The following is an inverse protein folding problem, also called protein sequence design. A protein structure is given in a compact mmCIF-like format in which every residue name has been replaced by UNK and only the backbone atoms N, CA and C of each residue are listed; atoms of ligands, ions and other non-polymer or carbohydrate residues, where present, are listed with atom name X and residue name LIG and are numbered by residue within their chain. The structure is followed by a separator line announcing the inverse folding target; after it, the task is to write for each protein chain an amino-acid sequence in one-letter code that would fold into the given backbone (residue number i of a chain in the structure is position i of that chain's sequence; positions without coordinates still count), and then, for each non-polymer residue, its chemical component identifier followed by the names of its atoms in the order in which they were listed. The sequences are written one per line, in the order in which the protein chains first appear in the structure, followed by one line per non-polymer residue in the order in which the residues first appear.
data_IF_873099920459
#
_entry.id   IF_873099920459
#
_cell.length_a   1.000
_cell.length_b   1.000
_cell.length_c   1.000
_cell.angle_alpha   90.00
_cell.angle_beta   90.00
_cell.angle_gamma   90.00
#
_symmetry.space_group_name_H-M   'P 1'
#
loop_
_entity.id
_entity.type
_entity.pdbx_description
1 polymer ?
#
# COMPACT_ATOMS: atom_id res chain seq x y z
N UNK A 1 21.73 31.83 43.74
CA UNK A 1 22.53 30.55 42.41
C UNK A 1 20.98 30.10 42.38
N UNK A 2 20.84 30.33 40.86
CA UNK A 2 19.56 29.91 40.03
C UNK A 2 19.99 28.48 39.46
N UNK A 3 19.15 27.23 39.39
CA UNK A 3 19.40 26.53 38.37
C UNK A 3 18.20 26.77 37.55
N UNK A 4 18.24 26.85 35.97
CA UNK A 4 17.31 26.76 35.00
C UNK A 4 17.92 25.62 33.36
N UNK A 5 16.86 25.24 33.71
CA UNK A 5 16.23 24.35 32.09
C UNK A 5 17.76 24.36 31.14
N UNK A 6 17.73 22.59 30.97
CA UNK A 6 18.16 22.08 29.78
C UNK A 6 17.17 21.68 28.91
N UNK A 7 16.96 22.39 28.13
CA UNK A 7 16.00 21.93 26.76
C UNK A 7 16.67 21.08 25.45
N UNK A 8 16.18 19.71 24.75
CA UNK A 8 16.86 19.11 23.61
C UNK A 8 16.34 20.19 22.69
N UNK A 9 17.32 20.34 21.86
CA UNK A 9 17.35 20.76 20.92
C UNK A 9 16.97 20.34 19.13
N UNK A 10 16.24 20.13 18.83
CA UNK A 10 15.78 19.03 17.73
C UNK A 10 16.63 20.05 16.32
N UNK A 11 18.13 19.71 16.28
CA UNK A 11 18.56 20.41 15.08
C UNK A 11 17.75 19.52 13.80
N UNK A 12 17.41 20.60 13.21
CA UNK A 12 17.07 20.50 11.92
C UNK A 12 18.13 20.68 11.16
N UNK A 13 19.22 20.01 10.44
CA UNK A 13 20.43 20.23 9.90
C UNK A 13 19.93 21.04 8.48
N UNK A 14 20.51 22.16 8.02
CA UNK A 14 20.82 22.84 6.95
C UNK A 14 21.42 21.81 5.36
N UNK A 15 20.57 21.54 4.51
CA UNK A 15 20.84 21.89 3.03
C UNK A 15 21.55 21.42 2.52
N UNK A 16 21.42 19.89 1.69
CA UNK A 16 22.55 19.36 -0.11
C UNK A 16 21.68 18.93 -0.47
N UNK A 17 20.47 19.39 -1.52
CA UNK A 17 19.54 18.78 -2.42
C UNK A 17 19.20 17.24 -2.77
N UNK A 18 19.03 16.63 -1.50
CA UNK A 18 18.34 15.14 -1.84
C UNK A 18 17.50 15.40 -0.71
N UNK A 19 16.75 16.21 -0.04
CA UNK A 19 15.70 16.27 0.98
C UNK A 19 14.09 15.67 0.56
N UNK A 20 14.15 14.53 0.22
CA UNK A 20 13.08 13.18 -0.48
C UNK A 20 12.79 12.64 0.89
N UNK A 21 11.87 13.27 0.95
CA UNK A 21 10.52 12.91 2.42
C UNK A 21 10.43 11.55 2.48
N UNK A 22 10.61 10.32 2.80
CA UNK A 22 10.68 8.58 2.98
C UNK A 22 11.74 8.68 4.56
N UNK A 23 10.75 7.48 4.94
CA UNK A 23 11.66 6.87 6.24
C UNK A 23 12.94 6.26 6.08
N UNK A 24 13.65 6.69 6.42
CA UNK A 24 15.11 6.48 6.67
C UNK A 24 15.84 6.08 8.29
N UNK A 25 16.13 5.20 8.77
CA UNK A 25 16.63 4.88 9.66
C UNK A 25 18.58 4.18 9.71
N UNK A 26 19.35 5.51 9.85
CA UNK A 26 21.02 4.98 9.90
C UNK A 26 21.33 4.41 11.15
N UNK A 27 22.18 3.50 10.96
CA UNK A 27 22.69 2.74 11.60
C UNK A 27 24.78 2.67 11.54
N UNK A 28 25.01 3.92 11.45
CA UNK A 28 26.41 4.29 11.43
C UNK A 28 27.59 3.72 12.21
N UNK A 29 27.04 2.93 13.34
CA UNK A 29 27.95 1.92 14.02
C UNK A 29 27.80 0.28 14.02
N UNK A 30 26.93 -0.16 13.10
CA UNK A 30 26.55 -1.24 12.58
C UNK A 30 27.64 -1.53 11.18
N UNK A 31 28.23 -3.02 11.15
CA UNK A 31 29.65 -3.15 10.19
C UNK A 31 28.82 -3.96 8.97
N UNK A 32 27.39 -4.00 9.10
CA UNK A 32 26.60 -5.07 7.86
C UNK A 32 25.79 -4.36 7.19
N UNK A 33 25.02 -3.60 8.23
CA UNK A 33 23.91 -2.90 7.71
C UNK A 33 23.75 -1.35 8.30
N UNK A 34 24.22 -0.18 6.87
CA UNK A 34 24.40 0.95 7.29
C UNK A 34 23.15 1.70 7.60
N UNK A 35 22.13 1.72 6.56
CA UNK A 35 20.75 2.26 6.70
C UNK A 35 19.70 1.21 6.16
N UNK A 36 18.65 1.39 6.53
CA UNK A 36 17.50 0.99 5.98
C UNK A 36 16.00 2.07 5.57
N UNK A 37 15.74 2.03 4.33
CA UNK A 37 15.01 2.96 3.81
C UNK A 37 13.83 2.33 3.41
N UNK A 38 12.46 3.15 4.08
CA UNK A 38 11.18 2.12 3.66
C UNK A 38 10.50 3.67 2.50
N UNK A 39 9.80 2.97 1.82
CA UNK A 39 9.00 3.63 0.39
C UNK A 39 7.92 2.87 -0.31
N UNK A 40 6.86 3.32 0.17
CA UNK A 40 5.33 2.58 -0.31
C UNK A 40 5.75 0.80 -0.07
N UNK A 41 5.94 -0.01 -1.00
CA UNK A 41 6.43 -1.48 -0.98
C UNK A 41 7.63 -1.89 -0.82
N UNK A 42 8.56 -0.60 -1.04
CA UNK A 42 10.04 -1.04 -1.00
C UNK A 42 10.61 -1.06 0.18
N UNK A 43 11.88 -1.76 0.46
CA UNK A 43 12.66 -1.77 1.64
C UNK A 43 13.58 -1.68 1.00
N UNK A 44 14.93 -0.61 1.22
CA UNK A 44 16.06 -0.35 0.76
C UNK A 44 16.88 -0.87 2.18
N UNK A 45 18.07 -1.59 1.87
CA UNK A 45 18.89 -2.20 2.64
C UNK A 45 20.38 -1.83 1.91
N UNK A 46 21.32 -0.90 3.16
CA UNK A 46 22.13 -0.64 2.69
C UNK A 46 23.30 -1.48 3.05
N UNK A 47 24.25 -1.59 2.37
CA UNK A 47 25.39 -2.40 2.73
C UNK A 47 26.67 -2.00 2.21
N UNK A 48 28.34 -1.84 3.20
CA UNK A 48 28.94 -1.86 2.61
C UNK A 48 29.51 -2.18 1.47
N UNK A 49 30.25 -1.86 0.08
CA UNK A 49 30.70 -3.07 -1.28
C UNK A 49 31.28 -4.09 -0.01
N UNK A 50 32.30 -4.51 0.57
CA UNK A 50 33.29 -5.13 1.23
C UNK A 50 32.64 -6.50 1.59
N UNK A 51 31.14 -6.00 1.98
CA UNK A 51 30.53 -6.91 2.39
C UNK A 51 29.26 -7.89 1.91
N UNK A 52 29.49 -7.07 0.63
CA UNK A 52 28.16 -7.87 -0.33
C UNK A 52 27.96 -9.26 -0.46
N UNK A 53 29.15 -10.32 -0.98
CA UNK A 53 28.99 -11.88 -0.71
C UNK A 53 28.92 -12.00 0.47
N UNK A 54 29.24 -11.48 1.22
CA UNK A 54 29.07 -12.11 2.82
C UNK A 54 27.92 -11.68 3.48
N UNK A 55 26.78 -10.25 2.98
CA UNK A 55 25.13 -10.37 3.16
C UNK A 55 24.52 -11.72 2.44
N UNK A 56 24.91 -11.68 0.66
CA UNK A 56 24.32 -11.90 -0.23
C UNK A 56 24.23 -14.30 0.21
N UNK A 57 25.40 -14.62 0.57
CA UNK A 57 25.42 -15.64 1.40
C UNK A 57 24.99 -15.96 2.48
N UNK A 58 25.00 -15.20 3.30
CA UNK A 58 24.01 -15.02 4.53
C UNK A 58 22.92 -14.87 4.63
N UNK A 59 22.20 -14.42 3.75
CA UNK A 59 20.81 -13.90 3.93
C UNK A 59 20.49 -14.30 2.79
N UNK A 60 20.63 -15.59 1.79
CA UNK A 60 20.49 -16.58 0.88
C UNK A 60 18.76 -16.66 1.21
N UNK A 61 18.09 -16.71 1.98
CA UNK A 61 16.52 -16.70 2.21
C UNK A 61 15.77 -15.90 2.39
N UNK A 62 16.54 -14.57 2.95
CA UNK A 62 15.79 -13.31 2.21
C UNK A 62 15.42 -13.32 1.12
N UNK A 63 16.54 -13.34 0.23
CA UNK A 63 16.71 -12.69 -0.77
C UNK A 63 16.15 -13.91 -1.92
N UNK A 64 15.85 -15.47 -1.43
CA UNK A 64 14.97 -15.95 -2.00
C UNK A 64 13.11 -15.99 -1.73
N UNK A 65 12.69 -15.35 -0.58
CA UNK A 65 11.51 -14.97 -0.04
C UNK A 65 11.28 -13.52 -1.05
N UNK A 66 11.92 -12.94 -0.90
CA UNK A 66 11.54 -11.30 -1.50
C UNK A 66 11.55 -11.19 -3.16
N UNK A 67 11.04 -10.60 -3.67
CA UNK A 67 11.96 -10.35 -5.26
C UNK A 67 12.96 -9.17 -4.68
N UNK A 68 13.51 -8.93 -5.52
CA UNK A 68 15.01 -8.02 -5.33
C UNK A 68 14.75 -7.43 -6.76
N UNK A 69 14.52 -5.61 -6.70
CA UNK A 69 15.03 -4.83 -8.03
C UNK A 69 16.63 -5.25 -8.47
N UNK A 70 16.61 -5.29 -9.10
CA UNK A 70 18.32 -5.26 -10.06
C UNK A 70 18.85 -3.53 -9.73
N UNK A 71 19.68 -3.37 -9.42
CA UNK A 71 20.47 -1.92 -9.31
C UNK A 71 20.26 -1.33 -10.37
N UNK A 72 19.96 -0.16 -10.57
CA UNK A 72 19.96 0.66 -11.89
C UNK A 72 18.96 0.59 -13.16
N UNK A 73 17.64 -0.62 -12.97
CA UNK A 73 16.67 -1.17 -13.90
C UNK A 73 15.66 -0.39 -13.57
N UNK A 74 14.97 0.39 -14.44
CA UNK A 74 13.38 0.77 -14.60
C UNK A 74 13.24 2.03 -13.82
N UNK A 75 11.57 1.97 -13.74
CA UNK A 75 10.94 3.28 -13.18
C UNK A 75 10.70 2.72 -11.40
N UNK A 76 10.47 1.61 -11.54
CA UNK A 76 10.41 1.13 -9.84
C UNK A 76 11.10 1.15 -8.91
N UNK A 77 13.18 0.77 -9.59
CA UNK A 77 13.98 1.39 -9.00
C UNK A 77 14.10 2.79 -8.78
N UNK A 78 13.96 4.03 -9.99
CA UNK A 78 13.78 5.09 -9.24
C UNK A 78 12.74 5.72 -8.33
N UNK A 79 11.70 4.57 -8.18
CA UNK A 79 10.64 5.11 -7.29
C UNK A 79 11.43 4.99 -6.06
N UNK A 80 11.86 3.56 -5.79
CA UNK A 80 12.43 2.92 -4.52
C UNK A 80 13.66 4.12 -4.33
N UNK A 81 14.24 4.58 -4.58
CA UNK A 81 15.21 6.22 -4.58
C UNK A 81 14.14 7.67 -4.21
N UNK A 82 12.90 8.12 -4.81
CA UNK A 82 12.52 8.53 -4.85
C UNK A 82 13.36 10.11 -5.84
N UNK A 83 13.97 9.50 -6.69
CA UNK A 83 14.93 10.13 -7.84
C UNK A 83 14.36 10.16 -9.14
N UNK A 84 14.11 11.31 -9.64
CA UNK A 84 13.94 11.37 -11.35
C UNK A 84 15.29 11.59 -11.98
N UNK A 85 15.29 10.04 -12.79
CA UNK A 85 16.32 9.38 -13.77
C UNK A 85 17.37 9.57 -13.06
N UNK A 86 17.89 8.49 -12.56
CA UNK A 86 19.12 7.76 -11.86
C UNK A 86 19.24 7.04 -13.21
N UNK A 87 19.13 6.79 -13.75
CA UNK A 87 19.26 6.21 -15.30
C UNK A 87 20.43 6.67 -15.87
N UNK A 88 20.53 8.16 -16.19
CA UNK A 88 21.76 8.87 -16.79
C UNK A 88 23.00 9.39 -15.99
N UNK A 89 22.87 8.81 -14.69
CA UNK A 89 24.06 9.57 -13.53
C UNK A 89 25.17 8.92 -13.13
N UNK A 90 25.01 7.52 -13.73
CA UNK A 90 25.96 6.64 -13.44
C UNK A 90 27.03 6.86 -14.63
N UNK A 91 26.87 7.42 -15.54
CA UNK A 91 27.71 7.61 -16.64
C UNK A 91 28.50 8.85 -16.27
N UNK A 92 27.98 9.83 -15.45
CA UNK A 92 28.54 10.98 -15.10
C UNK A 92 28.94 11.63 -13.65
N UNK A 93 28.66 10.36 -12.88
CA UNK A 93 29.28 10.53 -11.54
C UNK A 93 30.80 10.61 -11.07
N UNK A 94 31.34 11.06 -10.75
CA UNK A 94 33.06 11.82 -10.28
C UNK A 94 33.03 10.56 -9.25
N UNK A 95 34.01 9.90 -9.01
CA UNK A 95 34.03 8.56 -7.60
C UNK A 95 34.52 9.52 -7.24
N UNK A 96 33.81 10.14 -5.91
CA UNK A 96 34.03 10.42 -4.38
C UNK A 96 34.54 9.19 -4.17
N UNK A 97 35.90 9.35 -3.00
CA UNK A 97 36.87 8.70 -1.71
C UNK A 97 36.14 8.03 -0.84
N UNK A 98 34.68 8.55 -0.73
CA UNK A 98 34.00 7.57 0.41
C UNK A 98 34.05 6.31 0.05
N UNK A 99 33.68 5.52 1.42
CA UNK A 99 33.07 3.84 1.61
C UNK A 99 31.86 4.09 0.69
N UNK A 100 32.18 2.98 -0.46
CA UNK A 100 30.66 2.65 -1.40
C UNK A 100 29.85 1.58 -0.92
N UNK A 101 29.06 2.46 -0.19
CA UNK A 101 28.18 1.40 -0.09
C UNK A 101 26.87 0.69 -1.41
N UNK A 102 26.69 -0.25 -1.29
CA UNK A 102 24.90 -0.77 -2.41
C UNK A 102 24.16 -0.95 -1.82
N UNK A 103 23.14 -1.21 -2.48
CA UNK A 103 21.93 -1.47 -1.21
C UNK A 103 21.00 -2.66 -2.21
N UNK A 104 19.87 -3.00 -1.76
CA UNK A 104 18.91 -4.15 -2.05
C UNK A 104 18.22 -3.55 -1.52
N UNK A 105 16.96 -3.38 -3.18
CA UNK A 105 15.62 -2.85 -2.92
C UNK A 105 14.83 -4.41 -2.94
N UNK A 106 14.53 -4.61 -1.92
CA UNK A 106 13.43 -5.88 -1.72
C UNK A 106 12.00 -5.12 -1.87
N UNK A 107 10.95 -6.10 -2.91
CA UNK A 107 10.03 -5.51 -3.05
C UNK A 107 9.05 -6.50 -2.13
N UNK A 108 7.71 -5.44 -1.24
CA UNK A 108 6.78 -6.12 -0.26
C UNK A 108 6.10 -6.70 -1.21
N UNK A 109 5.06 -8.06 -0.53
CA UNK A 109 3.81 -8.56 -1.47
C UNK A 109 2.67 -6.90 -1.12
N UNK A 110 3.13 -5.92 -0.72
CA UNK A 110 2.12 -4.74 -0.61
C UNK A 110 2.97 -3.49 0.15
N UNK A 111 1.89 -2.56 0.43
CA UNK A 111 2.45 -1.00 1.18
C UNK A 111 3.13 -1.86 2.54
N UNK A 112 4.14 -1.18 2.75
CA UNK A 112 4.90 -1.43 4.05
C UNK A 112 3.95 -0.85 5.18
N UNK A 113 3.93 -2.07 6.27
CA UNK A 113 2.84 -2.38 7.50
C UNK A 113 3.85 -2.72 8.39
N UNK A 114 3.67 -1.91 10.11
CA UNK A 114 4.47 -2.91 11.19
C UNK A 114 4.76 -4.18 10.93
N UNK A 115 3.71 -5.22 10.77
CA UNK A 115 3.69 -6.20 10.48
C UNK A 115 4.67 -7.06 9.62
N UNK A 116 4.27 -6.62 8.26
CA UNK A 116 5.52 -6.81 7.19
C UNK A 116 6.87 -6.19 7.12
N UNK A 117 7.41 -5.23 7.96
CA UNK A 117 8.48 -4.94 8.49
C UNK A 117 9.17 -6.10 9.65
N UNK A 118 8.02 -6.25 10.61
CA UNK A 118 8.72 -7.11 11.20
C UNK A 118 9.27 -8.34 11.02
N UNK A 119 8.24 -8.92 10.17
CA UNK A 119 8.57 -10.04 9.49
C UNK A 119 9.70 -9.49 8.36
N UNK A 120 9.73 -8.93 7.77
CA UNK A 120 10.92 -8.35 6.91
C UNK A 120 12.53 -8.57 8.19
N UNK A 121 12.03 -7.67 9.36
CA UNK A 121 13.41 -7.67 10.21
C UNK A 121 13.93 -9.11 10.97
N UNK A 122 12.83 -10.13 10.68
CA UNK A 122 13.05 -11.10 12.03
C UNK A 122 14.20 -12.13 10.71
N UNK A 123 14.45 -12.25 9.86
CA UNK A 123 15.29 -12.28 8.86
C UNK A 123 16.51 -11.95 8.92
N UNK A 124 16.98 -10.61 9.77
CA UNK A 124 18.38 -10.75 10.25
C UNK A 124 18.48 -11.12 11.82
N UNK A 125 19.72 -11.18 11.57
CA UNK A 125 20.27 -11.97 13.07
C UNK A 125 20.69 -10.93 13.91
N UNK A 126 20.80 -11.30 15.19
CA UNK A 126 20.53 -10.08 16.34
C UNK A 126 22.07 -9.77 16.19
N UNK A 127 22.98 -10.47 15.50
CA UNK A 127 24.71 -9.82 15.26
C UNK A 127 25.30 -8.89 14.14
N UNK A 128 23.84 -8.53 13.47
CA UNK A 128 23.50 -7.99 12.25
C UNK A 128 23.10 -7.10 12.16
N UNK A 129 21.76 -6.89 13.50
CA UNK A 129 20.97 -6.13 13.24
C UNK A 129 20.18 -6.66 15.11
N UNK A 130 20.32 -5.53 15.44
CA UNK A 130 20.02 -6.27 17.56
C UNK A 130 18.83 -5.80 17.45
N UNK A 131 18.37 -6.89 18.73
CA UNK A 131 17.14 -6.65 18.62
C UNK A 131 16.64 -5.24 19.30
N UNK A 132 17.46 -4.55 19.95
CA UNK A 132 17.04 -3.04 20.41
C UNK A 132 17.17 -2.33 19.18
N UNK A 133 18.01 -2.30 17.94
CA UNK A 133 17.95 -1.49 16.97
C UNK A 133 16.61 -1.99 15.95
N UNK A 134 16.32 -3.23 15.63
CA UNK A 134 15.07 -3.96 15.13
C UNK A 134 13.84 -3.39 15.99
N UNK A 135 13.61 -3.10 17.17
CA UNK A 135 12.43 -2.35 17.96
C UNK A 135 12.24 -1.28 17.59
N UNK A 136 13.53 -0.43 18.01
CA UNK A 136 13.13 1.50 17.42
C UNK A 136 13.11 1.31 16.15
N UNK A 137 13.49 0.86 15.51
CA UNK A 137 12.99 1.22 13.76
C UNK A 137 11.62 1.31 13.70
N UNK A 138 10.91 -0.43 13.71
CA UNK A 138 9.46 -0.50 14.08
C UNK A 138 9.32 0.88 14.56
N UNK A 139 9.31 1.16 15.75
CA UNK A 139 8.98 2.22 16.61
C UNK A 139 9.03 3.43 16.08
N UNK A 140 10.06 3.76 15.34
CA UNK A 140 9.52 5.25 14.62
C UNK A 140 9.24 5.03 13.22
N UNK A 141 8.73 3.50 12.41
CA UNK A 141 8.25 3.55 11.25
C UNK A 141 6.62 3.79 11.61
N UNK A 142 6.27 2.82 12.75
CA UNK A 142 4.88 3.19 13.48
C UNK A 142 4.51 4.79 13.51
N UNK A 143 5.88 5.55 14.43
CA UNK A 143 5.78 6.72 14.62
C UNK A 143 5.17 8.04 13.09
N UNK A 144 6.09 7.39 12.29
CA UNK A 144 5.97 8.11 11.04
C UNK A 144 4.95 7.69 10.17
N UNK A 145 4.46 6.72 9.98
CA UNK A 145 2.76 5.95 9.32
C UNK A 145 2.12 6.50 9.91
N UNK A 146 1.81 6.86 11.30
CA UNK A 146 0.43 7.18 11.91
C UNK A 146 0.02 8.76 12.07
N UNK A 147 1.44 9.73 11.50
CA UNK A 147 1.67 10.87 11.43
C UNK A 147 1.12 11.55 10.51
N UNK A 148 -0.04 12.40 10.34
CA UNK A 148 -0.65 12.72 9.47
C UNK A 148 -0.05 14.25 8.50
N UNK A 149 0.69 14.60 7.73
CA UNK A 149 1.38 15.53 7.29
C UNK A 149 1.08 16.06 5.84
N UNK A 150 1.43 17.16 5.40
CA UNK A 150 2.02 17.21 4.06
C UNK A 150 2.69 16.06 3.46
N UNK A 151 3.82 16.18 3.83
CA UNK A 151 5.15 15.24 3.43
C UNK A 151 4.67 13.91 3.54
N UNK A 152 3.80 13.65 4.60
CA UNK A 152 3.64 11.82 4.43
C UNK A 152 2.51 11.83 3.12
N UNK A 153 1.83 12.86 3.31
CA UNK A 153 0.93 12.79 2.26
C UNK A 153 0.67 12.67 0.78
N UNK A 154 2.31 13.85 0.55
CA UNK A 154 2.98 13.76 -0.46
C UNK A 154 3.64 12.53 -0.80
N UNK A 155 4.53 11.79 0.09
CA UNK A 155 4.70 10.66 -0.45
C UNK A 155 3.99 9.56 -0.80
N UNK A 156 2.76 9.58 -0.56
CA UNK A 156 1.67 8.62 -0.73
C UNK A 156 1.31 8.81 -2.10
N UNK A 157 0.97 10.16 -2.47
CA UNK A 157 0.91 10.83 -3.87
C UNK A 157 1.94 10.28 -5.13
N UNK A 158 2.84 10.65 -4.55
CA UNK A 158 4.26 10.37 -5.55
C UNK A 158 4.26 8.55 -5.35
N UNK A 159 3.80 7.80 -4.55
CA UNK A 159 4.17 6.61 -4.84
C UNK A 159 2.87 6.32 -5.70
N UNK A 160 1.84 6.73 -5.91
CA UNK A 160 0.37 6.53 -7.19
C UNK A 160 1.16 7.02 -8.41
N UNK A 161 2.00 8.04 -8.55
CA UNK A 161 2.34 8.67 -9.68
C UNK A 161 3.31 7.27 -10.14
N UNK A 162 4.45 6.88 -9.29
CA UNK A 162 5.35 5.86 -9.89
C UNK A 162 4.77 4.85 -10.42
N UNK A 163 3.76 4.59 -9.63
CA UNK A 163 3.08 3.10 -10.18
C UNK A 163 1.95 3.65 -11.33
N UNK A 164 1.97 4.66 -11.78
CA UNK A 164 1.38 4.64 -13.26
C UNK A 164 2.35 4.85 -14.12
N UNK A 165 3.32 6.04 -13.72
CA UNK A 165 4.45 6.15 -14.52
C UNK A 165 5.20 4.79 -15.41
N UNK A 166 5.03 3.89 -13.94
CA UNK A 166 5.60 2.45 -14.57
C UNK A 166 4.97 1.72 -15.27
N UNK A 167 3.55 1.65 -15.15
CA UNK A 167 2.35 1.28 -16.07
C UNK A 167 2.28 1.73 -17.24
N UNK A 168 2.44 2.88 -17.72
CA UNK A 168 2.89 3.38 -19.00
C UNK A 168 3.74 3.70 -19.68
N UNK A 169 4.93 3.08 -19.13
CA UNK A 169 6.21 2.38 -19.61
C UNK A 169 6.73 1.22 -19.22
N UNK A 170 5.46 0.16 -19.46
CA UNK A 170 5.40 -1.05 -19.13
C UNK A 170 6.78 -1.48 -18.22
N UNK A 171 6.92 -1.22 -17.44
CA UNK A 171 8.03 -1.44 -16.41
C UNK A 171 7.56 -3.25 -16.12
N UNK A 172 9.12 -3.75 -16.12
CA UNK A 172 8.66 -5.08 -16.02
C UNK A 172 8.38 -5.96 -14.26
N UNK A 173 8.35 -5.12 -13.52
CA UNK A 173 8.54 -4.96 -12.14
C UNK A 173 7.14 -4.96 -11.68
N UNK A 174 6.49 -3.67 -12.49
CA UNK A 174 4.86 -3.70 -11.94
C UNK A 174 4.02 -4.70 -12.29
N UNK A 175 4.26 -5.66 -13.56
CA UNK A 175 3.43 -6.68 -14.06
C UNK A 175 3.48 -7.66 -13.13
N UNK A 176 4.70 -8.13 -12.14
CA UNK A 176 4.94 -8.96 -11.19
C UNK A 176 4.09 -8.60 -10.04
N UNK A 177 4.43 -7.25 -9.51
CA UNK A 177 3.56 -6.64 -8.06
C UNK A 177 2.04 -6.45 -8.36
N UNK A 178 1.72 -5.79 -9.17
CA UNK A 178 0.40 -5.90 -9.59
C UNK A 178 -0.26 -6.37 -10.80
N UNK A 179 -0.36 -7.73 -11.51
CA UNK A 179 -0.71 -8.17 -12.72
C UNK A 179 -1.92 -8.32 -13.01
N UNK A 180 -2.92 -7.88 -11.82
CA UNK A 180 -4.15 -8.16 -12.50
C UNK A 180 -4.87 -6.64 -12.84
N UNK A 181 -3.83 -5.65 -11.97
CA UNK A 181 -3.86 -4.32 -12.66
C UNK A 181 -3.64 -3.48 -13.92
N UNK A 182 -2.63 -4.59 -14.24
CA UNK A 182 -1.50 -4.18 -15.36
C UNK A 182 -2.33 -5.23 -16.42
N UNK A 183 -3.25 -6.52 -16.74
CA UNK A 183 -3.93 -6.60 -17.10
C UNK A 183 -5.24 -6.75 -17.56
N UNK A 184 -5.94 -6.15 -16.82
CA UNK A 184 -6.90 -4.93 -17.03
C UNK A 184 -6.43 -3.50 -17.85
N UNK A 185 -5.51 -2.95 -17.23
CA UNK A 185 -4.63 -1.61 -17.60
C UNK A 185 -4.86 -2.00 -19.92
N UNK A 186 -3.89 -2.70 -19.90
CA UNK A 186 -3.57 -3.71 -21.16
C UNK A 186 -5.09 -3.85 -21.81
N UNK A 187 -5.45 -4.87 -21.57
CA UNK A 187 -6.76 -5.00 -21.95
C UNK A 187 -8.01 -3.67 -22.43
N UNK A 188 -7.72 -2.61 -21.94
CA UNK A 188 -8.80 -1.66 -22.18
C UNK A 188 -8.53 -0.62 -22.27
N UNK A 189 -6.65 -0.77 -22.74
CA UNK A 189 -5.86 0.33 -23.47
C UNK A 189 -6.66 0.56 -24.87
N UNK A 190 -6.60 -0.17 -25.53
CA UNK A 190 -7.35 -0.12 -26.76
C UNK A 190 -9.15 1.24 -26.89
N UNK A 191 -8.98 1.39 -25.48
CA UNK A 191 -10.73 2.10 -25.03
C UNK A 191 -10.37 3.33 -24.61
N UNK A 192 -9.11 3.32 -24.36
CA UNK A 192 -8.55 4.57 -23.70
C UNK A 192 -8.35 5.93 -24.43
N UNK A 193 -9.16 6.73 -24.26
CA UNK A 193 -9.24 8.14 -25.19
C UNK A 193 -7.90 9.14 -25.37
N UNK A 194 -7.33 9.01 -26.49
CA UNK A 194 -6.20 10.42 -26.34
C UNK A 194 -6.74 11.72 -26.05
N UNK A 195 -8.39 11.64 -25.74
CA UNK A 195 -9.00 12.97 -25.68
C UNK A 195 -10.04 12.52 -24.72
N UNK A 196 -9.63 13.43 -23.04
CA UNK A 196 -10.66 12.59 -21.94
C UNK A 196 -12.49 13.33 -22.47
N UNK A 197 -12.07 14.32 -23.35
CA UNK A 197 -13.70 15.10 -23.38
C UNK A 197 -14.19 13.96 -24.43
N UNK A 198 -13.87 12.77 -25.34
CA UNK A 198 -14.47 12.11 -26.21
C UNK A 198 -14.61 10.77 -25.66
N UNK A 199 -15.92 10.59 -25.36
CA UNK A 199 -15.65 9.31 -24.93
C UNK A 199 -15.77 8.19 -25.79
N UNK A 200 -15.39 7.24 -25.34
CA UNK A 200 -14.99 5.72 -26.59
C UNK A 200 -16.45 4.98 -26.26
N UNK A 201 -17.20 5.02 -27.51
CA UNK A 201 -18.48 4.29 -26.88
C UNK A 201 -18.45 2.79 -26.80
N UNK A 202 -18.07 2.60 -25.72
CA UNK A 202 -17.83 0.83 -25.47
C UNK A 202 -19.40 0.14 -25.25
N UNK A 203 -19.98 -0.63 -26.14
CA UNK A 203 -21.02 -1.52 -26.04
C UNK A 203 -21.03 -2.24 -24.07
N UNK A 204 -21.87 -1.69 -23.37
CA UNK A 204 -21.65 -3.20 -21.91
C UNK A 204 -22.13 -4.66 -22.49
N UNK A 205 -22.21 -5.25 -23.18
CA UNK A 205 -21.92 -6.47 -23.49
C UNK A 205 -20.68 -6.88 -23.78
N UNK A 206 -19.77 -6.26 -24.24
CA UNK A 206 -18.22 -6.37 -24.50
C UNK A 206 -17.30 -7.26 -22.94
N UNK A 207 -16.53 -8.28 -22.78
CA UNK A 207 -16.40 -8.49 -21.41
C UNK A 207 -15.23 -8.51 -21.91
N UNK A 208 -14.24 -8.06 -20.72
CA UNK A 208 -12.98 -7.97 -20.76
C UNK A 208 -12.43 -9.32 -19.43
N UNK A 209 -11.49 -9.71 -19.44
CA UNK A 209 -10.59 -10.72 -18.63
C UNK A 209 -10.21 -10.24 -17.70
N UNK A 210 -10.02 -10.14 -16.40
CA UNK A 210 -9.25 -9.76 -15.44
C UNK A 210 -9.05 -10.85 -14.51
N UNK A 211 -7.60 -11.51 -14.53
CA UNK A 211 -7.36 -12.97 -13.45
C UNK A 211 -8.74 -13.69 -14.24
N UNK A 212 -9.34 -14.92 -13.22
CA UNK A 212 -10.38 -15.41 -13.85
C UNK A 212 -12.15 -15.04 -13.76
N UNK A 213 -11.66 -13.21 -13.79
CA UNK A 213 -13.02 -12.90 -13.42
C UNK A 213 -13.07 -12.11 -15.53
N UNK A 214 -14.27 -11.96 -15.36
CA UNK A 214 -15.11 -11.40 -16.48
C UNK A 214 -15.92 -9.90 -15.89
N UNK A 215 -15.22 -8.80 -16.58
CA UNK A 215 -15.47 -7.56 -16.31
C UNK A 215 -16.43 -6.60 -17.38
N UNK A 216 -17.45 -5.82 -17.68
CA UNK A 216 -17.84 -5.26 -18.75
C UNK A 216 -16.13 -4.82 -18.98
N UNK A 217 -15.53 -4.28 -20.16
CA UNK A 217 -14.81 -3.46 -20.75
C UNK A 217 -15.19 -1.94 -20.77
N UNK A 218 -16.44 -1.05 -21.08
CA UNK A 218 -17.00 -0.03 -20.56
C UNK A 218 -16.81 -0.08 -19.01
N UNK A 219 -17.03 -0.44 -18.38
CA UNK A 219 -16.93 -0.25 -16.45
C UNK A 219 -15.10 -0.41 -15.89
N UNK A 220 -14.84 -1.14 -16.60
CA UNK A 220 -13.15 -1.21 -16.25
C UNK A 220 -12.40 0.24 -17.20
N UNK A 221 -12.82 0.25 -18.27
CA UNK A 221 -12.18 1.55 -19.04
C UNK A 221 -12.77 2.95 -18.63
N UNK A 222 -13.94 3.22 -17.89
CA UNK A 222 -14.74 3.91 -16.53
C UNK A 222 -13.98 4.37 -15.64
N UNK A 223 -13.61 2.95 -14.71
CA UNK A 223 -12.83 3.21 -13.79
C UNK A 223 -11.31 3.50 -13.70
N UNK A 224 -10.77 2.55 -14.52
CA UNK A 224 -8.89 3.43 -15.05
C UNK A 224 -9.11 5.10 -15.36
N UNK A 225 -10.33 5.62 -16.02
CA UNK A 225 -10.07 6.52 -16.37
C UNK A 225 -10.31 7.41 -15.34
N UNK A 226 -11.18 7.26 -14.29
CA UNK A 226 -11.42 7.93 -13.18
C UNK A 226 -10.66 8.36 -12.24
N UNK A 227 -9.52 6.84 -12.12
CA UNK A 227 -8.40 6.60 -11.17
C UNK A 227 -7.21 7.51 -11.82
N UNK A 228 -6.92 7.61 -13.08
CA UNK A 228 -6.42 8.40 -13.65
C UNK A 228 -6.61 9.88 -13.86
N UNK A 229 -8.12 10.36 -14.04
CA UNK A 229 -8.12 11.84 -13.55
C UNK A 229 -7.71 12.00 -11.82
N UNK A 230 -8.31 11.67 -11.19
CA UNK A 230 -7.72 11.56 -9.61
C UNK A 230 -6.28 11.52 -9.62
N UNK A 231 -5.44 10.63 -9.83
CA UNK A 231 -4.23 10.73 -9.94
C UNK A 231 -3.45 11.91 -10.79
N UNK A 232 -4.16 12.67 -11.35
CA UNK A 232 -3.99 13.73 -12.18
C UNK A 232 -4.03 15.37 -11.33
N UNK A 233 -5.27 15.19 -10.91
CA UNK A 233 -5.15 16.07 -10.03
C UNK A 233 -4.49 16.04 -8.55
N UNK A 234 -4.36 14.81 -8.27
CA UNK A 234 -3.43 14.33 -6.73
C UNK A 234 -2.03 15.21 -7.14
N UNK A 235 -1.53 14.65 -8.43
CA UNK A 235 0.02 15.54 -8.72
C UNK A 235 -0.32 16.72 -8.87
N UNK A 236 -1.32 17.14 -9.47
CA UNK A 236 -0.99 19.14 -8.92
C UNK A 236 -1.22 19.83 -7.37
N UNK A 237 -1.92 18.83 -6.78
CA UNK A 237 -1.70 19.05 -5.43
C UNK A 237 -0.20 18.64 -4.85
N UNK A 238 0.70 17.90 -5.19
CA UNK A 238 1.86 17.55 -5.14
C UNK A 238 2.82 18.27 -5.29
N UNK A 239 2.32 19.08 -6.77
CA UNK A 239 3.49 20.19 -6.81
C UNK A 239 3.37 21.68 -5.89
N UNK A 240 1.78 21.74 -5.64
CA UNK A 240 1.97 22.30 -4.50
C UNK A 240 1.74 22.66 -3.07
N UNK A 241 2.58 21.15 -2.53
CA UNK A 241 2.85 20.74 -1.69
C UNK A 241 4.50 20.87 -1.96
N UNK A 242 5.02 20.74 -2.89
CA UNK A 242 6.49 20.86 -3.39
C UNK A 242 6.55 22.13 -3.20
N UNK A 243 6.20 22.90 -3.54
CA UNK A 243 6.31 24.73 -3.89
C UNK A 243 6.22 24.96 -2.14
N UNK A 244 5.52 24.79 -1.65
CA UNK A 244 5.20 25.02 -0.45
C UNK A 244 6.69 24.96 0.31
N UNK A 245 7.17 23.71 0.39
CA UNK A 245 8.04 23.15 1.10
C UNK A 245 8.92 23.83 0.55
N UNK A 246 9.47 24.14 -0.80
CA UNK A 246 10.72 24.77 -1.27
C UNK A 246 10.78 26.24 -0.73
N UNK A 247 9.44 26.91 -0.92
CA UNK A 247 9.74 28.26 -0.97
C UNK A 247 9.23 28.94 0.93
N UNK A 248 8.76 28.02 1.43
CA UNK A 248 8.25 28.50 2.88
C UNK A 248 7.00 29.14 2.64
N UNK A 249 6.48 30.23 4.17
CA UNK A 249 5.67 31.11 4.13
C UNK A 249 5.65 31.82 2.87
N UNK A 250 6.53 32.14 2.32
CA UNK A 250 6.34 33.45 1.05
C UNK A 250 6.12 32.79 -0.24
N UNK A 251 5.85 31.63 -0.27
CA UNK A 251 5.45 30.75 -1.56
C UNK A 251 4.04 30.37 -1.54
N UNK A 252 3.31 31.37 -0.69
CA UNK A 252 1.92 31.10 -0.45
C UNK A 252 1.23 32.59 -0.62
N UNK A 253 0.42 32.71 -2.15
CA UNK A 253 -0.37 33.87 -2.64
C UNK A 253 -1.93 33.49 -2.32
N UNK A 254 -2.57 34.55 -2.63
CA UNK A 254 -4.34 34.41 -2.75
C UNK A 254 -4.25 33.27 -3.71
N UNK A 255 -3.58 33.16 -4.88
CA UNK A 255 -3.93 32.53 -5.86
C UNK A 255 -3.54 31.10 -6.00
N UNK A 256 -2.99 30.51 -4.49
CA UNK A 256 -2.74 29.28 -3.85
C UNK A 256 -3.73 28.28 -3.74
N UNK A 257 -4.77 29.73 -2.83
CA UNK A 257 -5.99 29.17 -2.07
C UNK A 257 -6.84 28.95 -3.49
N UNK A 258 -7.20 29.70 -4.55
CA UNK A 258 -7.75 29.49 -5.36
C UNK A 258 -7.96 28.09 -6.19
N UNK A 259 -6.07 28.24 -6.38
CA UNK A 259 -5.94 26.66 -7.15
C UNK A 259 -6.47 25.10 -6.27
N UNK A 260 -6.22 25.49 -5.37
CA UNK A 260 -6.62 24.65 -4.12
C UNK A 260 -7.76 23.90 -4.00
N UNK A 261 -8.52 25.15 -4.49
CA UNK A 261 -10.09 25.14 -4.24
C UNK A 261 -11.15 24.50 -5.32
N UNK A 262 -10.31 25.11 -6.70
CA UNK A 262 -10.58 24.47 -8.22
C UNK A 262 -10.29 23.13 -8.46
N UNK A 263 -9.05 22.64 -7.72
CA UNK A 263 -8.48 21.63 -7.41
C UNK A 263 -9.71 20.30 -6.69
N UNK A 264 -10.08 21.00 -5.54
CA UNK A 264 -11.13 20.19 -4.73
C UNK A 264 -11.97 20.28 -5.26
N UNK A 265 -12.80 21.21 -5.81
CA UNK A 265 -14.00 20.94 -6.52
C UNK A 265 -13.54 20.41 -7.78
N UNK A 266 -12.75 20.24 -8.57
CA UNK A 266 -12.26 19.14 -9.48
C UNK A 266 -12.47 17.81 -8.79
N UNK A 267 -12.23 17.68 -7.66
CA UNK A 267 -12.28 16.07 -6.90
C UNK A 267 -13.50 15.66 -6.36
N UNK A 268 -14.30 16.85 -6.33
CA UNK A 268 -15.89 16.39 -5.70
C UNK A 268 -16.55 16.15 -6.79
N UNK A 269 -16.37 16.59 -7.79
CA UNK A 269 -16.90 16.11 -9.32
C UNK A 269 -16.64 15.42 -10.35
N UNK A 270 -15.27 14.57 -10.32
CA UNK A 270 -15.02 13.53 -10.93
C UNK A 270 -15.45 12.29 -10.06
N UNK A 271 -16.06 11.65 -11.12
CA UNK A 271 -16.39 9.84 -10.32
C UNK A 271 -15.47 9.40 -9.73
N UNK A 272 -15.84 8.80 -8.35
CA UNK A 272 -14.29 7.78 -8.00
C UNK A 272 -14.79 6.15 -8.24
N UNK A 273 -13.44 5.63 -8.67
CA UNK A 273 -13.06 4.28 -9.62
C UNK A 273 -13.89 3.40 -8.55
N UNK A 274 -14.96 2.52 -8.90
CA UNK A 274 -15.17 1.83 -8.79
C UNK A 274 -14.96 -0.29 -9.20
N UNK A 275 -14.04 -0.24 -8.84
CA UNK A 275 -13.30 -2.23 -8.76
C UNK A 275 -13.69 -2.79 -7.67
N UNK A 276 -14.96 -2.62 -7.13
CA UNK A 276 -15.55 -3.89 -6.18
C UNK A 276 -16.20 -5.28 -7.00
N UNK A 277 -16.61 -4.95 -8.34
CA UNK A 277 -16.69 -6.05 -8.92
C UNK A 277 -15.77 -7.02 -9.34
N UNK A 278 -14.66 -6.65 -9.08
CA UNK A 278 -13.21 -7.81 -9.19
C UNK A 278 -12.92 -7.91 -7.74
N UNK A 279 -13.09 -8.50 -6.79
CA UNK A 279 -12.77 -8.59 -6.12
C UNK A 279 -11.42 -8.75 -5.70
N UNK A 280 -9.91 -9.81 -6.00
CA UNK A 280 -9.36 -10.03 -6.39
C UNK A 280 -8.81 -8.65 -6.93
N UNK A 281 -8.94 -7.86 -8.02
CA UNK A 281 -8.44 -6.94 -8.12
C UNK A 281 -8.55 -5.90 -7.27
N UNK A 282 -9.95 -6.06 -6.93
CA UNK A 282 -9.90 -4.57 -5.59
C UNK A 282 -8.40 -4.64 -4.62
N UNK A 283 -8.44 -6.11 -4.05
CA UNK A 283 -7.82 -6.79 -3.15
C UNK A 283 -6.14 -5.82 -3.50
N UNK A 284 -5.36 -6.48 -4.44
CA UNK A 284 -4.55 -6.03 -5.29
C UNK A 284 -4.88 -4.50 -5.24
N UNK A 285 -5.22 -3.92 -5.50
CA UNK A 285 -5.51 -2.46 -6.05
C UNK A 285 -5.29 -2.03 -4.48
N UNK A 286 -6.13 -2.09 -3.76
CA UNK A 286 -6.03 -1.75 -2.00
C UNK A 286 -4.85 -2.13 -1.39
N UNK A 287 -3.98 -2.83 -1.66
CA UNK A 287 -2.56 -3.20 -0.74
C UNK A 287 -1.56 -2.33 -1.58
N UNK A 288 -1.78 -1.76 -2.64
CA UNK A 288 -0.55 -0.80 -3.32
C UNK A 288 -1.51 0.56 -2.87
N UNK A 289 -2.44 1.05 -3.35
CA UNK A 289 -3.17 2.05 -3.11
C UNK A 289 -4.32 1.92 -1.91
N UNK A 290 -3.90 2.17 -0.72
CA UNK A 290 -4.69 2.22 0.50
C UNK A 290 -5.58 3.58 0.56
N UNK A 291 -5.47 4.50 -0.64
CA UNK A 291 -7.02 5.37 -0.57
C UNK A 291 -7.34 5.27 -2.21
N UNK A 292 -7.91 4.10 -2.34
CA UNK A 292 -8.80 4.03 -3.76
C UNK A 292 -10.29 4.00 -3.43
N UNK A 293 -10.90 4.43 -4.54
CA UNK A 293 -12.48 3.99 -4.72
C UNK A 293 -12.86 5.12 -3.73
N UNK A 294 -13.98 5.10 -3.09
CA UNK A 294 -14.43 6.03 -1.77
C UNK A 294 -13.67 6.24 -0.46
N UNK A 295 -12.09 5.97 -0.54
CA UNK A 295 -11.47 6.14 0.11
C UNK A 295 -10.54 7.39 -0.15
N UNK A 296 -10.80 8.15 -1.36
CA UNK A 296 -10.54 9.10 -2.27
C UNK A 296 -10.94 10.37 -1.26
N UNK A 297 -12.22 10.39 -0.61
CA UNK A 297 -12.60 11.59 0.13
C UNK A 297 -11.51 11.54 1.39
N UNK A 298 -10.92 10.41 1.58
CA UNK A 298 -10.22 10.33 3.35
C UNK A 298 -9.36 11.61 2.90
N UNK A 299 -8.36 10.65 1.65
CA UNK A 299 -6.87 11.52 1.16
C UNK A 299 -7.13 12.90 1.04
N UNK A 300 -8.50 12.88 0.04
CA UNK A 300 -8.33 14.66 0.06
C UNK A 300 -9.13 15.85 1.30
N UNK A 301 -9.29 14.79 2.24
CA UNK A 301 -10.12 15.55 3.06
C UNK A 301 -8.75 15.77 4.57
N UNK A 302 -8.01 14.66 4.33
CA UNK A 302 -6.63 14.62 5.16
C UNK A 302 -5.63 15.99 4.46
N UNK A 303 -5.94 16.00 2.87
CA UNK A 303 -5.30 17.27 2.32
C UNK A 303 -5.72 18.46 2.66
N UNK A 304 -6.87 18.66 2.48
CA UNK A 304 -7.77 20.09 2.62
C UNK A 304 -6.80 20.14 4.35
N UNK A 305 -7.51 19.85 5.32
CA UNK A 305 -6.82 19.57 6.82
C UNK A 305 -5.72 19.75 7.13
N UNK A 306 -4.62 19.51 6.38
CA UNK A 306 -3.43 19.88 6.33
C UNK A 306 -2.88 21.18 5.83
N UNK A 307 -3.14 20.88 4.41
CA UNK A 307 -3.24 22.80 3.86
C UNK A 307 -4.09 23.84 4.68
N UNK A 308 -4.90 23.49 5.07
CA UNK A 308 -5.51 24.71 5.92
C UNK A 308 -4.91 25.17 7.15
N UNK A 309 -4.05 23.93 7.51
CA UNK A 309 -3.56 24.17 9.16
C UNK A 309 -2.24 24.61 8.50
N UNK A 310 -1.47 24.49 7.24
CA UNK A 310 -0.03 24.76 6.79
C UNK A 310 -0.23 26.46 6.68
N UNK A 311 -1.26 26.70 6.04
CA UNK A 311 -1.44 28.26 5.18
C UNK A 311 -2.21 28.82 6.39
N UNK A 312 -2.93 28.76 7.83
CA UNK A 312 -3.46 29.27 8.80
C UNK A 312 -4.89 29.94 8.01
N UNK A 313 -5.56 28.97 7.31
CA UNK A 313 -6.30 29.43 6.40
C UNK A 313 -7.95 28.96 6.53
N UNK A 314 -8.89 29.49 6.75
CA UNK A 314 -10.32 28.48 6.98
C UNK A 314 -10.99 28.51 5.42
N UNK A 315 -10.41 28.85 4.88
CA UNK A 315 -11.18 28.92 3.03
C UNK A 315 -11.05 28.07 2.00
N UNK A 316 -10.45 26.93 2.41
CA UNK A 316 -10.56 25.63 1.54
C UNK A 316 -11.68 24.89 1.86
N UNK A 317 -12.19 24.71 0.70
CA UNK A 317 -13.39 23.90 0.16
C UNK A 317 -13.50 22.67 -0.24
N UNK A 318 -13.34 21.38 0.53
CA UNK A 318 -13.86 20.10 -0.28
C UNK A 318 -15.30 19.60 -0.13
N UNK A 319 -16.14 19.09 -0.42
CA UNK A 319 -17.07 18.69 -0.60
C UNK A 319 -17.07 16.92 -0.96
N UNK A 320 -17.09 16.21 0.49
CA UNK A 320 -17.10 14.58 -0.21
C UNK A 320 -18.08 14.31 -0.90
N UNK A 321 -17.63 12.88 -1.94
CA UNK A 321 -18.56 12.53 -2.51
C UNK A 321 -19.23 11.76 -2.20
N UNK A 322 -20.75 11.85 -2.62
CA UNK A 322 -21.20 10.28 -1.63
C UNK A 322 -21.08 9.19 -2.81
N UNK A 323 -20.68 8.58 -2.26
CA UNK A 323 -20.65 6.90 -2.57
C UNK A 323 -22.29 6.25 -2.68
N UNK A 324 -23.05 6.01 -3.36
CA UNK A 324 -23.99 5.41 -3.57
C UNK A 324 -23.76 3.90 -3.27
N UNK A 325 -22.84 3.59 -2.42
CA UNK A 325 -22.30 1.81 -2.65
C UNK A 325 -23.64 1.24 -1.77
N UNK A 326 -24.19 0.09 -1.95
CA UNK A 326 -24.62 -0.85 -1.15
C UNK A 326 -23.80 -1.03 0.62
N UNK A 327 -24.57 -0.56 1.33
CA UNK A 327 -24.36 -0.47 2.90
C UNK A 327 -23.43 -2.50 2.87
N UNK A 328 -23.73 -3.63 2.15
CA UNK A 328 -22.81 -4.43 2.43
C UNK A 328 -21.41 -4.40 1.39
N UNK A 329 -21.52 -3.50 0.59
CA UNK A 329 -20.22 -3.25 -0.11
C UNK A 329 -19.05 -2.01 0.87
N UNK A 330 -20.21 -1.55 1.65
CA UNK A 330 -18.86 -0.27 2.24
C UNK A 330 -18.44 -0.87 3.55
N UNK A 331 -19.06 -1.98 3.75
CA UNK A 331 -18.85 -3.32 5.01
C UNK A 331 -17.59 -3.63 4.74
N UNK A 332 -17.67 -4.61 3.56
CA UNK A 332 -16.63 -4.97 2.40
C UNK A 332 -14.99 -4.56 2.60
N UNK A 333 -15.34 -2.97 1.90
CA UNK A 333 -14.75 -2.57 1.26
C UNK A 333 -13.74 -1.94 2.75
N UNK A 334 -14.46 -1.45 4.04
CA UNK A 334 -14.00 -1.16 4.76
C UNK A 334 -13.19 -2.11 5.72
N UNK A 335 -13.59 -3.14 5.88
CA UNK A 335 -13.09 -4.74 6.10
C UNK A 335 -11.50 -5.10 5.29
N UNK A 336 -11.72 -4.89 3.64
CA UNK A 336 -10.23 -4.78 3.42
C UNK A 336 -9.06 -3.81 3.43
N UNK A 337 -9.58 -2.80 3.88
CA UNK A 337 -8.50 -1.31 4.19
C UNK A 337 -8.41 -1.67 5.47
N UNK A 338 -9.02 -2.14 6.04
CA UNK A 338 -8.54 -2.61 7.38
C UNK A 338 -7.42 -4.07 7.24
N UNK A 339 -8.04 -4.42 6.80
CA UNK A 339 -6.78 -5.96 6.81
C UNK A 339 -5.64 -5.18 5.88
N UNK A 340 -5.64 -5.13 4.46
CA UNK A 340 -4.63 -4.51 3.89
C UNK A 340 -3.38 -4.03 4.99
N UNK A 341 -3.57 -3.22 5.92
CA UNK A 341 -2.73 -2.69 6.96
C UNK A 341 -1.69 -3.98 7.88
N UNK A 342 -2.20 -5.11 7.68
CA UNK A 342 -2.13 -6.40 8.94
C UNK A 342 -1.11 -6.96 7.98
N UNK A 343 -0.42 -6.62 7.36
CA UNK A 343 0.71 -7.32 6.53
C UNK A 343 0.11 -8.87 5.84
N UNK A 344 1.05 -9.85 5.84
CA UNK A 344 0.92 -11.14 4.92
C UNK A 344 -0.72 -11.77 5.57
N UNK A 345 -0.89 -11.79 6.77
CA UNK A 345 -1.67 -12.66 7.46
C UNK A 345 -3.36 -12.02 6.79
N UNK A 346 -3.46 -10.39 6.93
CA UNK A 346 -4.18 -9.51 6.12
C UNK A 346 -4.77 -9.96 4.80
N UNK A 347 -4.01 -9.86 4.14
CA UNK A 347 -3.59 -10.25 2.71
C UNK A 347 -4.57 -11.99 2.24
N UNK A 348 -3.91 -12.94 3.49
CA UNK A 348 -4.95 -14.30 2.82
C UNK A 348 -6.11 -14.63 3.55
N UNK A 349 -6.59 -13.59 4.42
CA UNK A 349 -7.61 -13.58 4.92
C UNK A 349 -8.62 -12.52 3.73
N UNK A 350 -8.01 -11.83 2.87
CA UNK A 350 -8.83 -10.86 1.96
C UNK A 350 -8.94 -11.68 1.01
N UNK A 351 -7.76 -13.31 0.53
CA UNK A 351 -7.82 -13.76 -0.56
C UNK A 351 -8.90 -14.55 -0.05
N UNK A 352 -9.18 -15.09 1.32
CA UNK A 352 -10.70 -15.83 1.48
C UNK A 352 -11.95 -15.00 1.23
N UNK A 353 -11.58 -13.51 1.33
CA UNK A 353 -13.13 -13.15 1.19
C UNK A 353 -13.30 -12.93 -0.28
N UNK A 354 -12.30 -12.57 -1.05
CA UNK A 354 -12.38 -12.56 -2.26
C UNK A 354 -13.40 -13.54 -2.49
N UNK A 355 -12.77 -14.92 -2.50
CA UNK A 355 -13.30 -16.25 -3.03
C UNK A 355 -14.43 -16.80 -2.61
N UNK A 356 -14.93 -15.83 -1.51
CA UNK A 356 -16.24 -16.29 -0.60
C UNK A 356 -17.21 -14.93 -1.72
N UNK A 357 -16.86 -13.95 -1.85
CA UNK A 357 -17.81 -12.89 -2.31
C UNK A 357 -18.36 -13.29 -3.88
N UNK A 358 -16.59 -14.02 -4.76
CA UNK A 358 -17.42 -14.77 -6.10
C UNK A 358 -18.17 -15.54 -5.57
N UNK A 359 -18.21 -16.79 -4.63
CA UNK A 359 -19.20 -17.30 -4.60
C UNK A 359 -20.58 -17.04 -4.15
N UNK A 360 -20.68 -16.20 -3.89
CA UNK A 360 -21.72 -15.68 -3.16
C UNK A 360 -23.15 -15.58 -4.20
N UNK A 361 -22.39 -14.85 -5.53
CA UNK A 361 -22.75 -14.80 -6.48
C UNK A 361 -23.31 -15.83 -7.82
N UNK A 362 -22.43 -17.16 -7.41
CA UNK A 362 -22.67 -18.05 -8.03
C UNK A 362 -23.58 -18.95 -7.61
N UNK A 363 -24.64 -19.98 -8.56
CA UNK A 363 -25.28 -20.99 -8.52
C UNK A 363 -24.92 -22.04 -8.17
N UNK A 364 -23.50 -22.41 -8.07
CA UNK A 364 -23.20 -23.84 -8.17
C UNK A 364 -23.53 -24.15 -6.04
N UNK A 365 -23.63 -25.65 -6.04
CA UNK A 365 -24.22 -25.88 -4.69
C UNK A 365 -22.79 -25.91 -3.68
N UNK A 366 -21.53 -25.96 -4.09
CA UNK A 366 -20.43 -25.54 -3.11
C UNK A 366 -20.10 -24.43 -2.86
N UNK A 367 -20.65 -23.03 -3.62
CA UNK A 367 -20.99 -21.86 -3.01
C UNK A 367 -22.13 -21.54 -1.73
N UNK A 368 -22.68 -22.64 -1.84
CA UNK A 368 -23.88 -22.69 -0.49
C UNK A 368 -23.08 -21.87 0.26
N UNK A 369 -23.94 -20.61 1.35
CA UNK A 369 -23.32 -20.24 2.60
C UNK A 369 -22.23 -19.52 2.26
N UNK A 370 -21.71 -18.77 1.36
CA UNK A 370 -20.51 -18.39 1.28
C UNK A 370 -20.95 -16.78 1.64
N UNK A 371 -22.17 -16.19 1.27
CA UNK A 371 -22.32 -14.91 1.78
C UNK A 371 -22.48 -14.46 2.78
N UNK A 372 -23.41 -15.86 3.61
CA UNK A 372 -23.26 -15.66 4.80
C UNK A 372 -22.13 -15.77 5.91
N UNK A 373 -21.03 -16.83 5.17
CA UNK A 373 -19.91 -17.14 5.87
C UNK A 373 -18.99 -15.79 5.34
N UNK A 374 -19.07 -15.10 4.42
CA UNK A 374 -18.54 -13.87 4.18
C UNK A 374 -18.68 -12.72 5.25
N UNK A 375 -20.08 -12.57 5.21
CA UNK A 375 -20.36 -11.63 6.10
C UNK A 375 -19.96 -11.47 7.69
N UNK A 376 -19.86 -13.11 8.05
CA UNK A 376 -19.46 -13.24 9.26
C UNK A 376 -17.83 -12.71 9.39
N UNK A 377 -17.30 -13.39 8.51
CA UNK A 377 -15.51 -12.98 8.42
C UNK A 377 -15.66 -11.37 8.33
N UNK A 378 -16.29 -10.11 7.59
CA UNK A 378 -16.52 -8.99 8.04
C UNK A 378 -17.06 -8.50 9.43
N UNK A 379 -17.95 -9.01 9.50
CA UNK A 379 -18.29 -8.26 11.19
C UNK A 379 -17.41 -8.68 12.25
N UNK A 380 -16.43 -9.85 12.43
CA UNK A 380 -15.76 -10.00 12.89
C UNK A 380 -14.35 -9.29 13.11
N UNK A 381 -14.34 -9.05 11.56
CA UNK A 381 -13.09 -8.10 11.19
C UNK A 381 -12.97 -6.81 11.57
N UNK A 382 -14.44 -6.32 10.91
CA UNK A 382 -14.87 -4.52 11.51
C UNK A 382 -14.53 -4.30 12.74
N UNK A 383 -14.94 -5.67 13.96
CA UNK A 383 -15.24 -5.81 15.36
C UNK A 383 -13.57 -5.35 15.99
N UNK A 384 -12.72 -6.46 15.50
CA UNK A 384 -11.59 -6.17 15.35
C UNK A 384 -10.58 -4.78 14.90
N UNK A 385 -10.91 -4.24 14.04
CA UNK A 385 -10.77 -2.87 13.85
C UNK A 385 -10.70 -1.91 14.83
N UNK A 386 -12.17 -2.11 15.85
CA UNK A 386 -12.55 -0.76 16.75
C UNK A 386 -11.90 -1.20 17.80
N UNK A 387 -11.20 -2.75 18.05
CA UNK A 387 -10.48 -2.64 19.40
C UNK A 387 -9.20 -2.53 19.21
N UNK A 388 -8.35 -1.84 18.11
CA UNK A 388 -7.24 -1.93 17.49
C UNK A 388 -6.43 -3.71 17.95
N UNK A 389 -6.54 -4.82 17.95
CA UNK A 389 -6.59 -6.19 18.14
C UNK A 389 -5.19 -6.53 17.08
N UNK A 390 -4.24 -7.38 17.55
CA UNK A 390 -3.36 -7.92 16.68
C UNK A 390 -3.81 -9.25 15.96
N UNK A 391 -3.91 -9.46 14.85
CA UNK A 391 -3.94 -10.50 14.15
C UNK A 391 -3.31 -11.90 13.91
N UNK A 392 -2.08 -11.18 14.74
CA UNK A 392 -0.93 -12.54 14.92
C UNK A 392 -1.45 -13.73 16.46
N UNK A 393 -2.40 -12.49 17.20
CA UNK A 393 -2.73 -13.14 18.84
C UNK A 393 -4.50 -13.82 18.07
N UNK A 394 -5.40 -13.20 17.53
CA UNK A 394 -6.39 -13.45 17.56
C UNK A 394 -6.80 -14.38 16.64
N UNK A 395 -6.36 -14.49 15.22
CA UNK A 395 -6.37 -15.68 14.33
C UNK A 395 -6.10 -17.26 14.86
N UNK A 396 -5.07 -17.14 15.74
CA UNK A 396 -4.35 -18.75 16.74
C UNK A 396 -5.54 -19.34 17.69
N UNK A 397 -6.76 -17.90 18.10
CA UNK A 397 -7.20 -18.21 19.49
C UNK A 397 -8.61 -19.03 18.84
N UNK A 398 -8.71 -20.35 18.99
CA UNK A 398 -9.99 -20.32 18.98
C UNK A 398 -11.48 -20.27 19.19
N UNK A 399 -11.29 -19.41 20.49
CA UNK A 399 -12.26 -18.59 20.70
C UNK A 399 -12.39 -17.33 20.26
N UNK A 400 -11.97 -16.87 19.12
CA UNK A 400 -12.05 -15.34 19.01
C UNK A 400 -13.16 -15.51 17.92
N UNK A 401 -14.06 -14.31 17.48
CA UNK A 401 -15.11 -14.32 16.59
C UNK A 401 -14.34 -14.60 15.42
N UNK A 402 -13.14 -14.34 14.70
CA UNK A 402 -12.63 -14.08 13.70
C UNK A 402 -12.24 -15.50 13.57
N UNK A 403 -11.49 -16.46 14.44
CA UNK A 403 -11.13 -17.73 14.17
C UNK A 403 -12.52 -18.38 13.95
N UNK A 404 -13.04 -18.44 15.05
CA UNK A 404 -14.82 -19.21 14.65
C UNK A 404 -15.92 -18.89 13.18
N UNK A 405 -15.38 -17.61 12.49
CA UNK A 405 -16.02 -17.13 11.39
C UNK A 405 -15.36 -17.90 10.04
N UNK A 406 -13.67 -17.54 10.27
CA UNK A 406 -12.50 -18.36 9.55
C UNK A 406 -13.23 -19.20 9.32
N UNK A 407 -13.55 -20.51 10.65
CA UNK A 407 -13.20 -21.97 10.54
C UNK A 407 -14.73 -22.60 10.62
N UNK A 408 -15.68 -21.72 9.94
CA UNK A 408 -17.47 -21.91 10.04
C UNK A 408 -16.99 -22.76 8.28
N UNK A 409 -17.81 -23.97 8.69
CA UNK A 409 -17.93 -24.51 7.10
C UNK A 409 -18.88 -24.29 6.63
N UNK A 410 -19.10 -24.03 5.38
CA UNK A 410 -19.79 -23.50 4.11
C UNK A 410 -21.15 -24.08 3.58
N UNK A 411 -20.90 -26.20 3.64
CA UNK A 411 -21.53 -26.65 3.84
C UNK A 411 -21.83 -27.32 5.25
N UNK A 412 -22.98 -27.67 5.47
CA UNK A 412 -23.45 -28.56 6.88
C UNK A 412 -22.59 -29.67 6.98
N UNK A 413 -21.93 -30.48 7.65
CA UNK A 413 -21.44 -31.64 7.62
C UNK A 413 -22.68 -32.60 7.59
N UNK A 414 -22.92 -32.76 6.50
CA UNK A 414 -23.54 -34.23 5.90
C UNK A 414 -22.80 -35.26 6.88
N UNK A 415 -22.62 -35.69 7.94
CA UNK A 415 -22.08 -36.42 8.25
C UNK A 415 -23.11 -37.74 8.47
N UNK A 416 -23.32 -38.60 7.85
CA UNK A 416 -24.33 -39.54 7.88
C UNK A 416 -23.61 -40.82 8.86
N UNK A 417 -22.70 -41.09 9.16
CA UNK A 417 -21.87 -42.07 9.65
C UNK A 417 -20.51 -41.44 10.83
N UNK A 418 -20.92 -41.57 11.90
CA UNK A 418 -20.04 -41.45 12.76
C UNK A 418 -18.13 -40.83 12.83
N UNK A 419 -18.35 -40.12 13.52
CA UNK A 419 -17.15 -39.22 14.13
C UNK A 419 -15.83 -39.32 13.71
N UNK A 420 -15.13 -38.53 12.98
CA UNK A 420 -13.83 -38.05 13.32
C UNK A 420 -13.52 -36.56 12.73
N UNK A 421 -12.90 -35.74 14.01
CA UNK A 421 -12.59 -34.68 13.52
C UNK A 421 -13.24 -33.55 13.74
N UNK A 422 -12.91 -32.65 14.54
CA UNK A 422 -12.98 -31.31 14.45
C UNK A 422 -11.57 -30.32 13.00
N UNK A 423 -12.61 -30.46 11.75
CA UNK A 423 -12.06 -30.73 10.72
C UNK A 423 -11.98 -28.73 11.01
N UNK A 424 -10.23 -28.23 10.58
CA UNK A 424 -10.18 -26.98 10.36
C UNK A 424 -11.32 -26.66 8.61
N UNK A 425 -11.58 -25.47 8.57
CA UNK A 425 -12.26 -25.36 7.38
C UNK A 425 -11.22 -25.13 6.02
N UNK A 426 -11.49 -25.19 4.87
CA UNK A 426 -10.54 -24.86 4.05
C UNK A 426 -10.21 -23.48 4.48
N UNK A 427 -10.72 -22.48 4.30
CA UNK A 427 -10.64 -20.94 4.96
C UNK A 427 -9.90 -20.73 5.83
N UNK A 428 -9.69 -21.68 7.13
CA UNK A 428 -8.94 -21.27 8.23
C UNK A 428 -7.78 -22.40 7.85
N UNK A 429 -7.38 -23.28 7.16
CA UNK A 429 -5.92 -23.73 6.62
C UNK A 429 -5.52 -22.95 5.93
N UNK A 430 -6.08 -22.56 4.66
CA UNK A 430 -5.84 -21.32 4.24
C UNK A 430 -4.71 -20.15 4.83
N UNK A 431 -5.68 -19.64 5.61
CA UNK A 431 -4.93 -18.81 6.56
C UNK A 431 -3.75 -19.21 7.89
N UNK A 432 -4.05 -20.27 8.38
CA UNK A 432 -2.98 -20.96 8.96
C UNK A 432 -1.55 -21.59 8.48
N UNK A 433 -1.68 -21.52 7.02
CA UNK A 433 -0.63 -22.20 6.25
C UNK A 433 0.74 -20.79 6.25
N UNK A 434 -0.14 -19.29 6.47
CA UNK A 434 0.54 -18.39 6.50
C UNK A 434 1.03 -18.15 8.50
N UNK A 435 0.45 -18.85 8.97
CA UNK A 435 0.62 -18.72 10.17
C UNK A 435 2.00 -19.39 10.52
N UNK A 436 2.02 -21.03 9.92
CA UNK A 436 3.36 -21.71 10.39
C UNK A 436 4.61 -21.25 9.26
N UNK A 437 4.50 -21.06 8.52
CA UNK A 437 5.37 -20.11 7.61
C UNK A 437 6.07 -19.19 8.40
N UNK A 438 5.42 -18.48 8.82
CA UNK A 438 6.17 -16.91 10.16
C UNK A 438 6.42 -17.52 10.93
N UNK A 439 6.37 -18.40 11.62
CA UNK A 439 6.86 -18.99 12.66
C UNK A 439 7.91 -19.61 12.40
N UNK A 440 8.53 -19.64 11.30
CA UNK A 440 9.48 -20.80 10.79
C UNK A 440 11.13 -20.22 10.38
N UNK A 441 10.69 -18.62 10.25
CA UNK A 441 11.44 -17.71 9.92
C UNK A 441 12.52 -17.37 10.87
#
# INVERSE_FOLDING_TARGET
MCCNQGQIEVRLGKTHHDDIIMFLKRFPENSLIKKIKISGPFISVYVPEAELENFQKKYKKLLSQYSVLSIGEGLMHDFAHYTHNKHFSFLFGKKSKKEKNEHFHFILPATATEANITTFLNFFEDEDLSKGQKKQLLKEFKDHSKTVTLETLSEQIKSYKYILSALLQEDPYLSKMMPLFTEMVHDVEPYLSANPDKPVDISPSIMIKVGDHQVSARDAANNVTALFTHLGLLSSIEEIIDRINKGGKEAVTPETINTLNELFHSASKTPFPNFSTSPYLFNELVAHFPFIDGHLNNLYEMLKQQFASRLETGKLIFVPQITNLPPEDISYNEAILFLSKQGNMGLKIMEVMARLQEGKKSLNPYWINSGTKLQGIVDAVLNLKNREEDLGKIVPNPESELYLALNKPRLLPLTFLGSFSVNKSKSMMEVEAEISSSLTC
#
